data_IF_090525648830
#
_entry.id   IF_090525648830
#
_cell.length_a   1.000
_cell.length_b   1.000
_cell.length_c   1.000
_cell.angle_alpha   90.00
_cell.angle_beta   90.00
_cell.angle_gamma   90.00
#
_symmetry.space_group_name_H-M   'P 1'
#
loop_
_entity.id
_entity.type
_entity.pdbx_description
1 polymer ?
#
# COMPACT_ATOMS: atom_id res chain seq x y z
N UNK A 1 -20.82 -7.05 -16.07
CA UNK A 1 -19.90 -5.71 -16.60
C UNK A 1 -18.78 -6.44 -16.96
N UNK A 2 -17.70 -6.46 -17.83
CA UNK A 2 -16.33 -6.63 -17.54
C UNK A 2 -15.76 -5.64 -16.75
N UNK A 3 -14.75 -6.30 -15.51
CA UNK A 3 -13.89 -5.38 -15.07
C UNK A 3 -13.25 -4.27 -15.96
N UNK A 4 -13.24 -3.09 -15.87
CA UNK A 4 -12.55 -2.50 -16.89
C UNK A 4 -10.85 -2.35 -16.42
N UNK A 5 -9.98 -2.48 -17.48
CA UNK A 5 -8.73 -3.14 -17.28
C UNK A 5 -8.23 -2.21 -16.69
N UNK A 6 -7.07 -2.18 -15.63
CA UNK A 6 -6.07 -1.41 -14.82
C UNK A 6 -4.59 -1.27 -14.90
N UNK A 7 -3.94 -1.43 -16.20
CA UNK A 7 -2.45 -1.84 -16.73
C UNK A 7 -1.66 -0.49 -15.41
N UNK A 8 -0.59 -1.42 -15.39
CA UNK A 8 0.13 -2.35 -16.08
C UNK A 8 -0.56 -3.66 -15.72
N UNK A 9 -0.52 -4.82 -16.73
CA UNK A 9 -1.45 -5.71 -16.81
C UNK A 9 -0.16 -6.84 -16.63
N UNK A 10 -0.22 -8.23 -16.27
CA UNK A 10 0.14 -9.16 -16.34
C UNK A 10 0.88 -9.74 -17.32
N UNK A 11 1.86 -11.06 -17.89
CA UNK A 11 2.94 -10.36 -16.94
C UNK A 11 3.65 -9.79 -16.83
N UNK A 12 4.46 -9.40 -15.96
CA UNK A 12 4.88 -8.21 -15.62
C UNK A 12 6.61 -7.85 -15.98
N UNK A 13 7.14 -6.95 -16.41
CA UNK A 13 8.28 -6.81 -16.47
C UNK A 13 9.00 -5.83 -15.25
N UNK A 14 10.46 -5.35 -14.84
CA UNK A 14 10.71 -4.64 -13.60
C UNK A 14 10.32 -3.37 -13.50
N UNK A 15 10.36 -3.07 -15.03
CA UNK A 15 9.52 -1.25 -15.32
C UNK A 15 8.47 -1.19 -14.76
N UNK A 16 7.40 -2.25 -15.42
CA UNK A 16 6.08 -2.69 -15.27
C UNK A 16 5.68 -2.89 -13.42
N UNK A 17 6.29 -3.51 -13.12
CA UNK A 17 6.33 -3.65 -11.17
C UNK A 17 6.56 -2.47 -10.92
N UNK A 18 7.80 -1.56 -11.15
CA UNK A 18 7.46 -0.52 -10.49
C UNK A 18 6.75 0.25 -10.60
N UNK A 19 6.02 0.58 -11.47
CA UNK A 19 4.89 1.15 -12.22
C UNK A 19 3.79 1.01 -11.36
N UNK A 20 3.64 -0.28 -11.28
CA UNK A 20 2.35 -0.86 -10.81
C UNK A 20 2.67 -0.61 -8.99
N UNK A 21 3.84 -0.72 -8.41
CA UNK A 21 4.28 -0.28 -6.70
C UNK A 21 3.92 1.16 -6.89
N UNK A 22 4.40 1.65 -7.71
CA UNK A 22 4.36 3.35 -7.79
C UNK A 22 2.39 4.17 -7.81
N UNK A 23 1.69 3.61 -8.03
CA UNK A 23 0.56 3.15 -8.65
C UNK A 23 -0.09 3.22 -7.39
N UNK A 24 0.27 1.41 -6.63
CA UNK A 24 -0.57 1.35 -5.43
C UNK A 24 0.14 2.43 -4.23
N UNK A 25 1.18 2.65 -4.36
CA UNK A 25 2.26 3.94 -2.98
C UNK A 25 0.82 5.26 -3.04
N UNK A 26 1.05 5.73 -4.22
CA UNK A 26 0.00 6.90 -5.12
C UNK A 26 -1.77 6.77 -4.31
N UNK A 27 -2.42 5.42 -4.79
CA UNK A 27 -3.51 5.70 -4.52
C UNK A 27 -3.66 5.53 -2.59
N UNK A 28 -2.36 4.63 -1.82
CA UNK A 28 -2.87 3.94 -0.63
C UNK A 28 -2.59 5.62 0.14
N UNK A 29 -1.79 6.62 -0.36
CA UNK A 29 -1.47 7.58 0.31
C UNK A 29 -2.52 8.96 0.04
N UNK A 30 -3.72 8.63 -1.08
CA UNK A 30 -4.73 9.63 -0.90
C UNK A 30 -5.71 9.34 0.16
N UNK A 31 -5.43 7.96 1.19
CA UNK A 31 -6.20 7.66 1.90
C UNK A 31 -7.58 7.58 1.81
N UNK A 32 -8.18 7.44 0.53
CA UNK A 32 -9.83 7.44 0.43
C UNK A 32 -10.04 5.71 0.46
N UNK A 33 -10.87 5.06 0.89
CA UNK A 33 -11.34 3.59 0.79
C UNK A 33 -11.78 3.69 -0.46
N UNK A 34 -12.71 4.27 -0.76
CA UNK A 34 -13.31 4.35 -2.53
C UNK A 34 -12.48 3.97 -3.89
N UNK A 35 -11.36 5.16 -3.37
CA UNK A 35 -10.79 5.35 -4.58
C UNK A 35 -9.55 3.93 -4.74
N UNK A 36 -9.23 2.99 -3.13
CA UNK A 36 -8.03 2.51 -3.17
C UNK A 36 -8.84 1.30 -3.44
N UNK A 37 -10.16 0.83 -3.00
CA UNK A 37 -10.57 -0.25 -3.36
C UNK A 37 -10.93 -0.67 -4.91
N UNK A 38 -11.02 -0.01 -5.76
CA UNK A 38 -10.89 0.34 -6.98
C UNK A 38 -9.60 -0.53 -8.21
N UNK A 39 -8.62 -0.48 -7.15
CA UNK A 39 -7.85 -1.73 -7.33
C UNK A 39 -7.61 -3.05 -7.25
N UNK A 40 -8.60 -3.88 -6.66
CA UNK A 40 -8.56 -5.03 -6.22
C UNK A 40 -10.14 -5.52 -7.18
N UNK A 41 -10.00 -7.17 -7.31
CA UNK A 41 -11.26 -7.82 -8.22
C UNK A 41 -12.20 -7.27 -6.82
N UNK A 42 -13.30 -8.06 -7.23
CA UNK A 42 -14.51 -7.40 -6.38
C UNK A 42 -14.89 -8.89 -5.55
N UNK A 43 -13.92 -10.07 -5.41
CA UNK A 43 -14.20 -10.58 -4.77
C UNK A 43 -12.81 -10.93 -4.01
N UNK A 44 -11.72 -9.95 -4.28
CA UNK A 44 -10.20 -10.05 -3.49
C UNK A 44 -10.29 -10.38 -2.48
N UNK A 45 -9.22 -11.24 -1.92
CA UNK A 45 -8.76 -11.68 -0.84
C UNK A 45 -7.31 -11.12 0.23
N UNK A 46 -7.72 -10.83 0.99
CA UNK A 46 -6.88 -10.30 1.99
C UNK A 46 -6.64 -11.37 3.16
N UNK A 47 -5.08 -11.01 3.59
CA UNK A 47 -4.53 -11.14 4.92
C UNK A 47 -3.93 -9.84 5.26
N UNK A 48 -4.37 -8.74 6.06
CA UNK A 48 -3.43 -8.13 6.33
C UNK A 48 -3.34 -8.41 8.48
N UNK A 49 -2.23 -8.16 8.73
CA UNK A 49 -1.74 -9.04 9.60
C UNK A 49 -2.53 -10.27 10.56
N UNK A 50 -3.09 -9.91 11.11
CA UNK A 50 -4.57 -10.81 11.79
C UNK A 50 -6.00 -10.79 11.54
N UNK A 51 -6.00 -9.69 10.24
CA UNK A 51 -7.49 -9.07 9.87
C UNK A 51 -8.03 -10.16 8.27
N UNK A 52 -8.45 -10.67 7.92
CA UNK A 52 -8.66 -11.32 6.42
C UNK A 52 -9.97 -10.84 5.51
N UNK A 53 -10.04 -9.45 5.57
CA UNK A 53 -11.05 -8.93 4.64
C UNK A 53 -11.19 -9.87 3.29
N UNK A 54 -12.42 -9.72 3.06
CA UNK A 54 -13.08 -10.69 1.19
C UNK A 54 -14.17 -9.37 0.43
N UNK A 55 -13.24 -9.26 -0.82
CA UNK A 55 -14.16 -8.38 -1.55
C UNK A 55 -13.71 -7.04 -1.11
N UNK A 56 -14.59 -5.90 -1.97
CA UNK A 56 -14.23 -4.40 -2.20
C UNK A 56 -15.40 -3.74 -1.07
N UNK A 57 -16.07 -4.47 -0.39
CA UNK A 57 -16.86 -3.75 0.59
C UNK A 57 -16.19 -4.25 1.54
N UNK A 58 -15.71 -5.76 2.42
CA UNK A 58 -14.73 -5.46 3.48
C UNK A 58 -13.23 -4.35 3.47
N UNK A 59 -12.80 -4.59 2.38
CA UNK A 59 -11.70 -4.03 2.47
C UNK A 59 -11.88 -2.38 2.32
N UNK A 60 -13.28 -2.04 1.90
CA UNK A 60 -13.29 -0.88 2.39
C UNK A 60 -13.54 -0.05 3.78
N UNK A 61 -14.24 -1.14 4.24
CA UNK A 61 -14.60 -0.89 5.70
C UNK A 61 -13.04 -0.94 6.75
N UNK A 62 -12.40 -1.92 5.78
CA UNK A 62 -11.12 -2.09 6.54
C UNK A 62 -10.33 -0.71 6.52
N UNK A 63 -10.16 -0.11 5.06
CA UNK A 63 -9.48 0.99 5.25
C UNK A 63 -9.77 2.29 5.80
N UNK A 64 -11.27 2.18 5.96
CA UNK A 64 -11.77 3.64 6.73
C UNK A 64 -11.54 3.34 8.12
N UNK A 65 -11.42 2.33 8.91
CA UNK A 65 -10.73 2.42 10.51
C UNK A 65 -9.34 2.17 10.46
N UNK A 66 -8.54 2.07 9.39
CA UNK A 66 -7.18 1.88 9.23
C UNK A 66 -7.37 3.66 9.26
N UNK A 67 -7.58 4.80 8.38
CA UNK A 67 -6.96 5.78 8.64
C UNK A 67 -7.99 6.88 9.32
N UNK A 68 -9.01 6.26 9.90
CA UNK A 68 -9.52 6.76 11.20
C UNK A 68 -8.71 6.54 12.47
N UNK A 69 -7.40 5.92 12.33
CA UNK A 69 -7.07 5.63 13.50
C UNK A 69 -5.26 6.22 13.15
N UNK A 70 -4.95 5.59 12.40
CA UNK A 70 -3.44 5.91 11.13
C UNK A 70 -3.50 7.83 10.85
N UNK A 71 -3.54 8.15 11.72
CA UNK A 71 -3.55 10.09 11.38
C UNK A 71 -2.20 10.12 10.80
N UNK A 72 -2.31 11.21 10.13
CA UNK A 72 -0.68 11.67 9.37
C UNK A 72 -0.60 10.94 7.99
N UNK A 73 -1.19 9.77 8.01
CA UNK A 73 -0.37 8.52 7.17
C UNK A 73 0.21 8.81 6.25
N UNK A 74 1.85 8.64 5.81
CA UNK A 74 2.48 8.56 4.65
C UNK A 74 3.17 7.23 4.90
N UNK A 75 2.94 7.29 3.28
CA UNK A 75 3.84 5.90 2.89
C UNK A 75 4.51 5.74 1.61
N UNK A 76 5.55 4.77 1.58
CA UNK A 76 6.66 4.44 0.61
C UNK A 76 6.43 3.14 0.33
N UNK A 77 5.97 3.12 -0.63
CA UNK A 77 6.17 1.30 -0.90
C UNK A 77 7.94 1.39 -2.14
N UNK A 78 8.55 0.01 -2.06
CA UNK A 78 9.65 -0.30 -2.95
C UNK A 78 9.59 -1.56 -3.42
N UNK A 79 9.56 -1.84 -4.68
CA UNK A 79 9.95 -3.43 -5.42
C UNK A 79 10.75 -3.99 -4.76
N UNK A 80 10.60 -5.13 -4.22
CA UNK A 80 11.33 -6.34 -3.68
C UNK A 80 11.90 -7.35 -4.88
N UNK A 81 10.59 -7.76 -5.69
CA UNK A 81 10.59 -9.04 -6.91
C UNK A 81 9.68 -9.32 -7.57
N UNK A 82 9.52 -10.04 -8.79
CA UNK A 82 8.37 -10.22 -9.44
C UNK A 82 8.33 -11.36 -10.06
N UNK A 83 6.96 -11.85 -10.24
CA UNK A 83 7.17 -13.07 -11.05
C UNK A 83 5.91 -13.38 -11.82
N UNK A 84 5.94 -13.34 -12.94
CA UNK A 84 4.93 -13.23 -14.17
C UNK A 84 3.48 -12.40 -13.54
N UNK A 85 2.65 -12.83 -12.52
CA UNK A 85 1.21 -12.00 -11.92
C UNK A 85 1.44 -11.53 -10.68
N UNK A 86 2.79 -11.73 -10.35
CA UNK A 86 2.80 -11.65 -8.92
C UNK A 86 3.78 -10.52 -8.51
N UNK A 87 3.71 -9.90 -7.25
CA UNK A 87 4.76 -8.51 -6.83
C UNK A 87 5.08 -8.76 -5.56
N UNK A 88 6.19 -9.20 -4.93
CA UNK A 88 6.53 -8.99 -3.50
C UNK A 88 6.99 -7.26 -3.64
N UNK A 89 6.84 -6.64 -2.29
CA UNK A 89 6.65 -5.74 -1.99
C UNK A 89 7.65 -4.92 -0.84
N UNK A 90 8.50 -4.64 -0.63
CA UNK A 90 8.75 -3.83 0.50
C UNK A 90 7.75 -2.41 1.06
N UNK A 91 7.61 -2.21 2.40
CA UNK A 91 7.01 -0.60 2.40
C UNK A 91 7.49 -0.07 3.75
N UNK A 92 7.51 0.84 3.94
CA UNK A 92 7.07 2.05 5.31
C UNK A 92 6.67 3.24 5.25
N UNK A 93 5.70 3.21 6.58
CA UNK A 93 4.66 4.35 6.77
C UNK A 93 4.89 5.12 8.47
N UNK A 94 4.83 6.55 8.04
CA UNK A 94 4.31 6.71 9.36
C UNK A 94 3.39 7.54 9.67
N UNK A 95 2.73 7.28 10.58
CA UNK A 95 1.34 8.14 11.03
C UNK A 95 1.55 7.80 12.71
N UNK A 96 0.29 9.30 13.73
CA UNK A 96 0.31 8.82 14.39
C UNK A 96 -0.97 8.22 15.14
N UNK A 97 -1.37 8.17 16.30
CA UNK A 97 -2.87 8.03 17.40
C UNK A 97 -3.03 8.94 17.29
N UNK A 98 -4.14 8.91 18.11
CA UNK A 98 -5.10 10.60 18.74
C UNK A 98 -4.23 10.44 19.80
N UNK A 99 -3.58 10.10 20.54
CA UNK A 99 -2.77 10.38 21.41
C UNK A 99 -1.41 10.97 21.35
N UNK A 100 -0.62 11.18 19.86
CA UNK A 100 -0.08 11.83 19.46
C UNK A 100 1.04 11.17 19.58
N UNK A 101 1.43 9.42 19.65
CA UNK A 101 2.73 8.95 19.87
C UNK A 101 2.45 8.96 18.28
N UNK A 102 3.97 8.38 17.70
CA UNK A 102 4.27 8.49 16.53
C UNK A 102 4.83 6.72 16.13
N UNK A 103 4.39 6.72 14.73
CA UNK A 103 5.18 5.20 14.65
C UNK A 103 5.43 5.15 13.56
N UNK A 104 6.75 4.49 13.22
CA UNK A 104 6.93 3.85 12.03
C UNK A 104 6.88 2.21 11.86
N UNK A 105 5.69 2.09 10.78
CA UNK A 105 5.12 0.60 10.58
C UNK A 105 5.96 0.57 9.27
N UNK A 106 6.69 -1.03 9.75
CA UNK A 106 7.35 -1.74 8.23
C UNK A 106 6.53 -3.01 7.95
N UNK A 107 6.50 -3.19 6.47
CA UNK A 107 5.66 -4.56 6.08
C UNK A 107 6.29 -4.55 5.03
N UNK A 108 5.83 -5.99 4.68
CA UNK A 108 6.07 -6.68 3.45
C UNK A 108 4.79 -6.73 2.83
N UNK A 109 4.97 -7.11 1.56
CA UNK A 109 3.27 -7.53 1.30
C UNK A 109 3.29 -7.98 -0.38
N UNK A 110 2.79 -9.28 -0.42
CA UNK A 110 2.74 -10.29 -1.53
C UNK A 110 1.74 -10.16 -2.10
N UNK A 111 1.60 -9.20 -3.68
CA UNK A 111 0.25 -8.97 -4.27
C UNK A 111 0.35 -10.24 -5.32
N UNK A 112 -0.95 -10.80 -5.98
CA UNK A 112 -1.48 -12.04 -6.86
C UNK A 112 -2.41 -10.98 -7.84
N UNK A 113 -1.87 -10.52 -8.77
CA UNK A 113 -3.31 -9.69 -10.19
C UNK A 113 -3.76 -10.59 -11.05
N UNK A 114 -4.81 -10.21 -11.51
CA UNK A 114 -5.77 -11.21 -12.36
C UNK A 114 -5.19 -10.18 -14.05
N UNK A 115 -5.94 -10.83 -15.04
CA UNK A 115 -5.42 -10.40 -16.38
C UNK A 115 -5.73 -9.26 -17.01
N UNK A 116 -6.65 -8.81 -15.77
CA UNK A 116 -7.43 -7.37 -15.93
C UNK A 116 -6.50 -6.10 -15.15
N UNK A 117 -5.45 -6.74 -14.27
CA UNK A 117 -4.39 -6.03 -13.57
C UNK A 117 -5.30 -5.39 -12.24
N UNK A 118 -6.29 -6.32 -11.86
CA UNK A 118 -6.66 -5.71 -10.66
C UNK A 118 -6.26 -6.92 -9.39
N UNK A 119 -5.75 -6.51 -8.61
CA UNK A 119 -4.94 -7.39 -7.43
C UNK A 119 -6.13 -8.13 -6.69
N UNK A 120 -6.52 -9.63 -7.06
CA UNK A 120 -7.16 -10.99 -6.48
C UNK A 120 -6.80 -11.12 -5.25
N UNK A 121 -5.38 -11.37 -5.08
CA UNK A 121 -4.85 -11.45 -3.68
C UNK A 121 -3.91 -10.26 -2.92
N UNK A 122 -3.79 -9.90 -1.57
CA UNK A 122 -3.18 -9.84 -0.85
C UNK A 122 -2.39 -9.96 0.47
N UNK A 123 -1.34 -10.26 0.59
CA UNK A 123 -1.11 -10.79 1.69
C UNK A 123 0.07 -9.93 2.45
N UNK A 124 -0.19 -9.37 3.61
CA UNK A 124 0.44 -7.87 4.25
C UNK A 124 0.99 -8.56 5.84
N UNK A 125 1.94 -8.62 6.37
CA UNK A 125 2.43 -7.96 7.36
C UNK A 125 3.41 -7.22 7.84
N UNK A 126 2.78 -6.89 8.96
CA UNK A 126 3.43 -5.48 9.63
C UNK A 126 3.61 -5.64 10.96
N UNK A 127 4.93 -4.53 11.07
CA UNK A 127 5.13 -4.11 12.67
C UNK A 127 5.82 -2.93 12.65
N UNK A 128 4.82 -2.38 13.97
CA UNK A 128 4.95 -0.85 14.24
C UNK A 128 6.01 -0.76 15.34
N UNK A 129 6.89 0.18 15.11
CA UNK A 129 7.80 0.59 15.82
C UNK A 129 7.60 1.91 15.99
N UNK A 130 7.48 2.22 17.55
CA UNK A 130 7.20 3.58 18.10
C UNK A 130 8.35 4.26 17.55
N UNK A 131 8.32 5.93 17.65
CA UNK A 131 9.01 7.04 17.43
C UNK A 131 8.55 7.68 18.18
N UNK A 132 10.07 8.41 18.39
CA UNK A 132 9.81 10.14 18.76
C UNK A 132 9.16 10.90 17.32
N UNK A 133 8.33 12.58 17.50
CA UNK A 133 7.81 12.86 16.18
C UNK A 133 9.54 13.44 15.62
N UNK A 134 10.56 13.69 16.05
CA UNK A 134 12.42 13.80 15.86
C UNK A 134 12.07 13.04 14.77
N UNK A 135 12.09 12.05 14.94
CA UNK A 135 12.39 10.79 13.62
C UNK A 135 11.94 10.38 12.94
N UNK A 136 10.71 11.12 12.59
CA UNK A 136 9.92 11.28 11.00
C UNK A 136 10.67 11.44 10.43
N UNK A 137 10.80 10.50 9.15
CA UNK A 137 11.76 10.79 7.98
C UNK A 137 10.48 11.10 6.28
N UNK A 138 9.20 11.14 6.84
CA UNK A 138 8.58 11.06 5.55
C UNK A 138 8.15 12.59 5.64
N UNK A 139 8.58 13.89 5.50
CA UNK A 139 8.46 14.96 5.05
C UNK A 139 7.76 15.31 3.51
N UNK A 140 6.01 15.60 3.40
CA UNK A 140 5.64 16.23 2.24
C UNK A 140 4.36 16.17 2.68
N UNK A 141 3.63 17.37 1.81
CA UNK A 141 1.84 17.57 1.93
C UNK A 141 1.54 16.44 2.04
N UNK A 142 -0.16 16.24 2.81
CA UNK A 142 -0.63 14.80 2.71
C UNK A 142 -1.11 14.56 1.38
N UNK A 143 -0.90 12.85 0.87
CA UNK A 143 -1.21 12.84 -0.75
C UNK A 143 0.15 11.78 -1.54
N UNK A 144 0.39 12.56 -2.81
CA UNK A 144 1.38 11.23 -3.16
C UNK A 144 2.75 11.72 -2.96
N UNK A 145 3.73 10.96 -2.56
CA UNK A 145 4.82 11.80 -2.39
C UNK A 145 5.62 11.88 -3.96
N UNK A 146 6.36 13.01 -3.41
CA UNK A 146 6.77 14.28 -4.47
C UNK A 146 7.61 12.83 -5.58
N UNK A 147 7.91 13.64 -6.34
CA UNK A 147 8.87 12.17 -7.67
C UNK A 147 10.64 12.45 -7.29
N UNK A 148 10.97 13.70 -6.40
CA UNK A 148 11.99 14.04 -5.99
C UNK A 148 12.31 13.35 -4.45
N UNK A 149 11.21 12.76 -3.93
CA UNK A 149 11.56 12.41 -2.49
C UNK A 149 12.26 11.69 -2.75
N UNK A 150 13.36 11.06 -2.10
CA UNK A 150 13.89 9.77 -1.62
C UNK A 150 13.27 8.81 -1.19
N UNK A 151 13.61 7.48 -1.90
CA UNK A 151 12.78 5.92 -1.46
C UNK A 151 13.26 5.10 -0.49
N UNK A 152 12.89 4.02 -0.44
CA UNK A 152 13.04 3.47 0.95
C UNK A 152 14.55 3.27 1.21
N UNK A 153 14.78 2.21 -0.02
CA UNK A 153 16.37 1.93 -0.09
C UNK A 153 17.25 3.40 -0.02
N UNK A 154 16.95 4.37 -0.29
CA UNK A 154 17.78 5.76 -0.28
C UNK A 154 17.84 6.44 1.25
N UNK A 155 16.42 6.08 1.81
CA UNK A 155 16.66 6.37 3.33
C UNK A 155 17.10 5.38 4.56
N UNK A 156 17.37 4.24 4.07
CA UNK A 156 18.30 2.96 4.85
C UNK A 156 17.43 2.70 5.60
N UNK A 157 15.80 2.08 5.01
CA UNK A 157 14.91 1.93 5.74
C UNK A 157 14.75 0.42 5.13
#
# INVERSE_FOLDING_TARGET
MHPEARPPLPPFTRETAVQKVRMAEDAWNSRDPARVVLAYTVDSQWRNRAEFPRGREQIARFLARKWARELDYRLIKELWAFEGHRIAVRFAYEWHDDAGNWYRSYGNENWEFDPHGLMARRYASINDLPIPESERKFHWPQGRRPDDHPGLGELGL
#
